data_IF_175253790059
#
_entry.id   IF_175253790059
#
_cell.length_a   1.000
_cell.length_b   1.000
_cell.length_c   1.000
_cell.angle_alpha   90.00
_cell.angle_beta   90.00
_cell.angle_gamma   90.00
#
_symmetry.space_group_name_H-M   'P 1'
#
loop_
_entity.id
_entity.type
_entity.pdbx_description
1 polymer ?
#
# COMPACT_ATOMS: atom_id res chain seq x y z
N UNK A 1 -19.77 -6.70 5.97
CA UNK A 1 -18.30 -7.02 5.27
C UNK A 1 -17.79 -6.87 4.23
N UNK A 2 -17.01 -5.52 4.31
CA UNK A 2 -15.85 -5.39 3.42
C UNK A 2 -14.67 -6.37 3.14
N UNK A 3 -14.25 -6.76 1.94
CA UNK A 3 -13.86 -8.13 1.82
C UNK A 3 -12.42 -7.68 1.60
N UNK A 4 -11.83 -8.35 2.83
CA UNK A 4 -10.32 -8.38 3.58
C UNK A 4 -9.50 -8.73 1.99
N UNK A 5 -8.63 -7.65 1.62
CA UNK A 5 -7.67 -7.74 0.69
C UNK A 5 -7.84 -6.92 -0.79
N UNK A 6 -9.55 -6.38 -0.55
CA UNK A 6 -9.23 -5.76 -1.72
C UNK A 6 -8.81 -4.24 -1.99
N UNK A 7 -7.93 -3.65 -0.66
CA UNK A 7 -7.27 -2.12 -0.88
C UNK A 7 -5.68 -2.51 -1.16
N UNK A 8 -5.49 -3.86 -0.79
CA UNK A 8 -4.48 -4.05 -1.05
C UNK A 8 -4.40 -4.75 -2.78
N UNK A 9 -5.28 -5.10 -3.34
CA UNK A 9 -5.32 -5.99 -4.16
C UNK A 9 -5.46 -4.35 -5.96
N UNK A 10 -6.01 -3.77 -5.18
CA UNK A 10 -6.21 -2.55 -6.14
C UNK A 10 -5.05 -1.70 -6.18
N UNK A 11 -3.99 -1.75 -4.63
CA UNK A 11 -2.91 -1.01 -4.76
C UNK A 11 -1.66 -1.98 -5.52
N UNK A 12 -1.53 -3.26 -5.49
CA UNK A 12 -0.69 -4.01 -6.36
C UNK A 12 -0.94 -3.67 -8.11
N UNK A 13 -1.93 -3.41 -8.55
CA UNK A 13 -2.60 -3.02 -9.81
C UNK A 13 -2.05 -1.49 -10.06
N UNK A 14 -2.48 -0.86 -9.07
CA UNK A 14 -1.22 0.89 -8.91
C UNK A 14 -0.13 0.43 -9.45
N UNK A 15 0.72 -0.37 -8.82
CA UNK A 15 2.07 -0.23 -8.87
C UNK A 15 2.39 -0.97 -10.26
N UNK A 16 1.40 -1.61 -10.67
CA UNK A 16 1.90 -2.42 -12.05
C UNK A 16 1.14 -1.15 -13.19
N UNK A 17 0.51 -0.66 -12.63
CA UNK A 17 0.24 0.41 -14.15
C UNK A 17 1.88 1.58 -14.43
N UNK A 18 2.92 1.27 -13.85
CA UNK A 18 3.76 2.50 -14.29
C UNK A 18 4.60 1.09 -15.40
N UNK A 19 5.12 1.10 -16.88
CA UNK A 19 5.69 0.19 -17.42
C UNK A 19 6.89 -0.04 -17.04
N UNK A 20 7.56 0.26 -16.10
CA UNK A 20 8.92 0.25 -15.53
C UNK A 20 9.12 -0.03 -14.16
N UNK A 21 7.81 -0.12 -13.73
CA UNK A 21 7.69 -0.16 -12.27
C UNK A 21 8.04 -1.92 -12.05
N UNK A 22 7.97 -1.94 -10.34
CA UNK A 22 7.66 -3.26 -10.13
C UNK A 22 6.79 -3.87 -10.30
N UNK A 23 7.61 -5.92 -10.62
CA UNK A 23 6.52 -6.58 -10.93
C UNK A 23 5.95 -7.68 -9.99
N UNK A 24 5.23 -7.11 -9.16
CA UNK A 24 4.27 -7.88 -8.43
C UNK A 24 3.84 -9.37 -8.61
N UNK A 25 3.90 -10.43 -8.25
CA UNK A 25 3.29 -11.70 -8.70
C UNK A 25 2.08 -11.93 -7.36
N UNK A 26 1.27 -11.06 -7.76
CA UNK A 26 0.05 -11.44 -6.85
C UNK A 26 -0.78 -12.87 -6.68
N UNK A 27 -0.13 -13.94 -7.56
CA UNK A 27 -0.76 -15.35 -7.27
C UNK A 27 0.55 -15.95 -6.72
N UNK A 28 1.71 -15.83 -6.52
CA UNK A 28 2.84 -16.38 -5.47
C UNK A 28 3.28 -15.18 -5.45
N UNK A 29 3.08 -14.60 -4.34
CA UNK A 29 3.78 -13.60 -3.15
C UNK A 29 4.81 -14.26 -2.31
N UNK A 30 6.27 -13.44 -2.76
CA UNK A 30 7.51 -13.91 -1.90
C UNK A 30 7.65 -12.60 -0.96
N UNK A 31 8.38 -12.68 0.30
CA UNK A 31 8.67 -11.80 1.18
C UNK A 31 9.57 -10.32 0.28
N UNK A 32 10.17 -10.56 -0.57
CA UNK A 32 10.48 -9.73 -1.65
C UNK A 32 9.12 -8.64 -2.37
N UNK A 33 8.25 -9.26 -2.74
CA UNK A 33 7.26 -8.92 -2.83
C UNK A 33 6.53 -8.04 -2.04
N UNK A 34 6.30 -8.64 -0.76
CA UNK A 34 6.18 -8.26 0.45
C UNK A 34 6.94 -6.62 1.12
N UNK A 35 8.34 -6.92 0.63
CA UNK A 35 9.33 -5.54 0.55
C UNK A 35 8.94 -4.54 -0.09
N UNK A 36 8.71 -4.67 -1.34
CA UNK A 36 8.27 -4.00 -2.42
C UNK A 36 7.07 -3.19 -1.95
N UNK A 37 6.20 -3.69 -2.03
CA UNK A 37 4.51 -3.52 -1.47
C UNK A 37 5.06 -2.42 -0.02
N UNK A 38 5.87 -2.60 0.98
CA UNK A 38 6.05 -1.65 1.62
C UNK A 38 6.94 -0.43 1.37
N UNK A 39 7.81 -0.65 0.13
CA UNK A 39 8.83 0.49 -0.01
C UNK A 39 7.38 1.95 -0.85
N UNK A 40 7.03 1.11 -1.86
CA UNK A 40 6.10 1.51 -2.31
C UNK A 40 5.02 2.67 -1.71
N UNK A 41 4.55 1.51 -0.51
CA UNK A 41 3.15 2.34 0.17
C UNK A 41 4.23 3.53 1.16
N UNK A 42 4.90 3.61 1.39
CA UNK A 42 6.12 4.28 2.11
C UNK A 42 5.95 5.79 1.01
N UNK A 43 6.58 5.51 0.34
CA UNK A 43 6.47 6.41 -0.70
C UNK A 43 4.98 7.35 -0.90
N UNK A 44 4.38 6.74 -1.42
CA UNK A 44 2.53 7.03 -1.61
C UNK A 44 2.38 7.68 -0.79
N UNK A 45 2.36 7.08 0.62
CA UNK A 45 1.77 7.65 1.32
C UNK A 45 2.35 8.73 2.36
N UNK A 46 3.87 9.29 1.78
CA UNK A 46 4.31 10.64 2.44
C UNK A 46 3.38 11.31 2.48
N UNK A 47 3.59 12.32 3.57
CA UNK A 47 3.01 13.83 3.19
C UNK A 47 3.06 14.65 2.14
N UNK A 48 4.27 15.28 1.62
CA UNK A 48 3.45 15.55 -0.07
C UNK A 48 3.41 14.78 -0.96
N UNK A 49 3.26 13.28 -0.94
CA UNK A 49 2.53 12.72 -1.63
C UNK A 49 1.03 12.39 -1.20
N UNK A 50 0.44 12.40 -0.24
CA UNK A 50 -0.45 12.40 0.41
C UNK A 50 -1.69 13.80 0.09
N UNK A 51 -1.18 14.88 0.07
CA UNK A 51 -1.17 16.03 -0.19
C UNK A 51 -1.26 16.89 -1.70
N UNK A 52 -0.38 15.63 -2.51
CA UNK A 52 -0.12 16.25 -3.52
C UNK A 52 0.52 17.86 -4.18
N UNK A 53 1.23 17.63 -2.82
CA UNK A 53 1.99 19.20 -3.04
C UNK A 53 0.87 20.28 -2.80
N UNK A 54 -0.07 20.08 -1.96
CA UNK A 54 -1.43 20.84 -1.72
C UNK A 54 -2.41 21.38 -2.66
N UNK A 55 -2.24 20.63 -4.21
CA UNK A 55 -3.01 20.58 -5.06
C UNK A 55 -4.42 20.12 -4.76
N UNK A 56 -4.40 19.02 -3.61
CA UNK A 56 -6.11 18.75 -3.35
C UNK A 56 -6.12 19.03 -2.38
N UNK A 57 -7.84 19.38 -2.04
CA UNK A 57 -8.50 19.50 -1.04
C UNK A 57 -8.30 18.86 0.10
N UNK A 58 -8.22 19.38 1.18
CA UNK A 58 -8.19 18.19 2.66
C UNK A 58 -8.79 17.15 2.94
N UNK A 59 -10.17 17.00 2.17
CA UNK A 59 -11.16 16.08 2.01
C UNK A 59 -10.58 15.04 1.42
N UNK A 60 -10.07 14.96 0.15
CA UNK A 60 -9.13 14.26 -1.04
C UNK A 60 -7.78 13.61 -0.06
N UNK A 61 -7.27 14.72 0.75
CA UNK A 61 -5.97 13.92 1.15
C UNK A 61 -6.50 13.23 2.12
N UNK A 62 -7.72 13.40 3.12
CA UNK A 62 -7.63 12.35 4.03
C UNK A 62 -8.03 11.67 3.00
N UNK A 63 -9.49 11.15 1.81
CA UNK A 63 -9.84 9.71 1.62
C UNK A 63 -8.38 8.98 1.31
N UNK A 64 -7.42 9.63 0.46
CA UNK A 64 -6.22 9.01 0.34
C UNK A 64 -5.42 8.42 0.91
N UNK A 65 -5.14 9.32 2.32
CA UNK A 65 -4.30 8.85 3.50
C UNK A 65 -5.47 7.57 4.17
N UNK A 66 -6.70 7.63 3.97
CA UNK A 66 -7.67 6.29 4.55
C UNK A 66 -7.58 5.39 3.70
N UNK A 67 -7.30 5.50 2.20
CA UNK A 67 -7.15 4.85 1.23
C UNK A 67 -5.42 3.09 1.59
N UNK A 68 -4.61 4.56 1.87
CA UNK A 68 -3.20 3.43 2.33
C UNK A 68 -3.03 2.96 3.76
N UNK A 69 -3.95 3.51 4.69
CA UNK A 69 -3.87 2.96 6.06
C UNK A 69 -4.84 1.50 5.59
N UNK A 70 -5.73 1.88 4.96
CA UNK A 70 -6.35 0.13 4.95
C UNK A 70 -5.44 -0.79 4.33
N UNK A 71 -4.95 -0.23 2.96
CA UNK A 71 -3.92 -0.84 2.21
C UNK A 71 -2.56 -1.93 3.27
N UNK A 72 -2.20 -1.23 4.26
CA UNK A 72 -1.11 -1.13 5.11
C UNK A 72 -1.78 -2.58 6.17
N UNK A 73 -3.49 -2.12 6.80
CA UNK A 73 -3.73 -3.24 7.62
C UNK A 73 -4.32 -4.42 6.75
N UNK A 74 -4.35 -4.15 5.28
CA UNK A 74 -4.24 -5.48 4.82
C UNK A 74 -3.31 -5.98 4.32
N UNK A 75 -2.19 -5.87 4.65
CA UNK A 75 -0.91 -5.86 3.89
C UNK A 75 -0.37 -6.53 5.67
N UNK A 76 -0.40 -6.26 6.77
CA UNK A 76 -0.51 -6.98 7.78
C UNK A 76 -1.04 -7.81 7.95
N UNK A 77 -2.44 -7.92 7.63
CA UNK A 77 -3.30 -9.10 7.50
C UNK A 77 -2.77 -10.47 7.09
N UNK A 78 -2.38 -10.22 5.74
CA UNK A 78 -1.40 -11.19 4.89
C UNK A 78 -0.40 -12.08 5.51
N UNK A 79 0.57 -11.19 5.85
CA UNK A 79 2.06 -10.84 6.64
C UNK A 79 1.37 -12.50 7.63
N UNK A 80 0.56 -11.86 8.57
CA UNK A 80 0.53 -12.59 9.45
C UNK A 80 -0.28 -13.77 9.78
N UNK A 81 -0.81 -14.10 8.10
CA UNK A 81 -1.69 -15.21 7.31
C UNK A 81 -0.59 -16.06 6.95
N UNK A 82 0.23 -15.39 6.30
CA UNK A 82 1.37 -16.00 5.22
C UNK A 82 2.68 -16.61 5.75
N UNK A 83 2.93 -16.00 7.12
CA UNK A 83 4.21 -15.78 7.55
C UNK A 83 5.18 -15.37 6.95
N UNK A 84 4.64 -13.94 6.45
CA UNK A 84 5.61 -13.13 5.56
C UNK A 84 6.07 -11.75 6.92
N UNK A 85 7.52 -11.23 6.93
CA UNK A 85 7.81 -10.74 7.70
C UNK A 85 7.58 -9.37 7.73
N UNK A 86 6.43 -8.35 7.99
CA UNK A 86 5.87 -7.04 8.28
C UNK A 86 6.84 -6.10 7.70
N UNK A 87 7.21 -5.17 6.61
CA UNK A 87 7.56 -4.13 6.28
C UNK A 87 7.72 -3.20 7.59
N UNK A 88 8.48 -1.99 7.87
CA UNK A 88 8.32 -0.89 8.63
C UNK A 88 7.65 -0.07 7.82
N UNK A 89 5.92 0.66 8.19
CA UNK A 89 5.63 1.30 7.83
C UNK A 89 5.56 2.59 8.30
N UNK A 90 6.16 3.52 7.93
CA UNK A 90 6.91 4.95 9.18
C UNK A 90 5.24 5.65 8.87
N UNK A 91 4.65 6.02 7.96
CA UNK A 91 3.89 6.77 8.01
C UNK A 91 2.29 6.21 8.69
N UNK A 92 2.35 5.45 9.03
CA UNK A 92 0.94 4.18 8.83
C UNK A 92 1.51 3.65 10.01
N UNK A 93 1.02 3.75 11.29
CA UNK A 93 1.10 3.17 12.46
C UNK A 93 -0.16 1.64 12.05
N UNK A 94 0.32 0.82 11.69
CA UNK A 94 -0.53 -0.46 11.33
C UNK A 94 -0.37 -1.69 12.12
#
# INVERSE_FOLDING_TARGET
>A
MASTGRNLSLYISRIHKYPNGPRINSTKLSQKDIDVIGEELNCDSSPENVHEDGEISPTQAWDKWDFYYKVGHELKILCQYKGFEMPELWELDV
#
